data_IF_505537887512
#
_entry.id   IF_505537887512
#
_cell.length_a   1.000
_cell.length_b   1.000
_cell.length_c   1.000
_cell.angle_alpha   90.00
_cell.angle_beta   90.00
_cell.angle_gamma   90.00
#
_symmetry.space_group_name_H-M   'P 1'
#
loop_
_entity.id
_entity.type
_entity.pdbx_description
1 polymer ?
#
# COMPACT_ATOMS: atom_id res chain seq x y z
N UNK A 1 -31.50 14.39 -4.37
CA UNK A 1 -30.63 14.27 -5.17
C UNK A 1 -29.94 12.72 -5.22
N UNK A 2 -29.48 12.04 -5.78
CA UNK A 2 -29.27 10.76 -5.92
C UNK A 2 -27.20 10.73 -5.76
N UNK A 3 -27.45 10.84 -4.22
CA UNK A 3 -26.00 10.40 -3.79
C UNK A 3 -25.96 8.32 -4.34
N UNK A 4 -24.35 8.30 -4.95
CA UNK A 4 -24.19 7.09 -5.58
C UNK A 4 -22.61 6.56 -4.80
N UNK A 5 -22.37 5.53 -4.87
CA UNK A 5 -20.99 4.62 -3.83
C UNK A 5 -20.64 3.72 -4.08
N UNK A 6 -19.19 4.04 -4.51
CA UNK A 6 -18.39 3.26 -4.50
C UNK A 6 -17.22 3.07 -3.87
N UNK A 7 -16.77 1.29 -3.28
CA UNK A 7 -15.50 1.40 -2.62
C UNK A 7 -14.94 0.33 -3.02
N UNK A 8 -13.92 1.00 -2.92
CA UNK A 8 -12.42 -0.20 -2.74
C UNK A 8 -12.08 -1.34 -1.87
N UNK A 9 -12.94 -2.69 -1.80
CA UNK A 9 -12.27 -3.55 -1.17
C UNK A 9 -11.97 -4.98 -1.82
N UNK A 10 -10.89 -5.12 -1.94
CA UNK A 10 -10.18 -6.72 -1.59
C UNK A 10 -10.18 -6.82 -3.60
N UNK A 11 -9.36 -7.58 -3.88
CA UNK A 11 -9.31 -8.42 -5.51
C UNK A 11 -9.23 -7.87 -6.67
N UNK A 12 -9.68 -6.08 -6.53
CA UNK A 12 -8.70 -5.13 -7.56
C UNK A 12 -9.16 -4.63 -8.71
N UNK A 13 -10.23 -5.60 -9.36
CA UNK A 13 -11.36 -4.68 -9.86
C UNK A 13 -12.44 -4.45 -9.12
N UNK A 14 -13.54 -3.63 -8.78
CA UNK A 14 -14.49 -3.17 -7.94
C UNK A 14 -15.51 -3.77 -8.71
N UNK A 15 -16.00 -4.90 -7.60
CA UNK A 15 -17.28 -4.92 -7.48
C UNK A 15 -18.42 -3.93 -6.78
N UNK A 16 -18.93 -3.23 -7.42
CA UNK A 16 -20.05 -2.22 -7.42
C UNK A 16 -20.82 -2.65 -6.50
N UNK A 17 -21.72 -1.60 -5.08
CA UNK A 17 -22.70 -1.58 -4.30
C UNK A 17 -23.53 -1.18 -5.58
N UNK A 18 -24.66 -1.29 -5.85
CA UNK A 18 -24.95 -0.98 -7.23
C UNK A 18 -26.12 0.82 -6.78
N UNK A 19 -25.66 1.27 -7.58
CA UNK A 19 -26.81 2.60 -7.87
C UNK A 19 -28.04 2.53 -7.06
N UNK A 20 -27.88 2.51 -5.61
CA UNK A 20 -29.04 3.19 -4.97
C UNK A 20 -28.99 4.43 -4.07
N UNK A 21 -30.17 5.28 -4.76
CA UNK A 21 -30.66 6.50 -3.87
C UNK A 21 -30.67 6.33 -2.78
N UNK A 22 -29.81 7.14 -1.90
CA UNK A 22 -30.51 7.28 -0.10
C UNK A 22 -29.64 6.05 0.57
N UNK A 23 -28.51 5.49 -0.01
CA UNK A 23 -27.42 5.08 0.89
C UNK A 23 -27.27 6.00 1.74
N UNK A 24 -27.50 5.11 3.21
CA UNK A 24 -27.63 6.22 4.29
C UNK A 24 -25.81 6.35 4.63
N UNK A 25 -24.96 7.33 5.18
CA UNK A 25 -23.89 7.88 5.53
C UNK A 25 -23.25 7.28 6.59
N UNK A 26 -24.08 6.66 7.67
CA UNK A 26 -24.23 5.97 8.86
C UNK A 26 -23.76 4.54 8.61
N UNK A 27 -24.73 3.73 8.17
CA UNK A 27 -24.68 2.47 7.65
C UNK A 27 -23.64 2.31 7.14
N UNK A 28 -23.39 2.71 5.83
CA UNK A 28 -21.83 2.78 4.98
C UNK A 28 -20.75 2.88 5.96
N UNK A 29 -20.51 4.17 6.88
CA UNK A 29 -19.14 4.66 7.47
C UNK A 29 -19.43 3.07 9.00
N UNK A 30 -20.47 2.65 9.19
CA UNK A 30 -20.33 1.11 9.95
C UNK A 30 -19.56 0.02 9.68
N UNK A 31 -20.24 -0.01 8.17
CA UNK A 31 -19.96 -0.79 6.78
C UNK A 31 -18.39 -0.83 7.46
N UNK A 32 -17.66 0.08 6.56
CA UNK A 32 -16.00 0.60 6.19
C UNK A 32 -15.35 0.44 7.63
N UNK A 33 -16.11 0.91 8.84
CA UNK A 33 -15.66 0.49 10.37
C UNK A 33 -15.44 -0.33 10.79
N UNK A 34 -16.59 -1.41 10.42
CA UNK A 34 -16.76 -3.00 11.00
C UNK A 34 -15.83 -3.93 9.68
N UNK A 35 -15.62 -3.40 8.95
CA UNK A 35 -14.55 -4.23 7.65
C UNK A 35 -13.38 -4.84 8.10
N UNK A 36 -12.88 -3.78 8.91
CA UNK A 36 -11.02 -3.84 9.68
C UNK A 36 -10.40 -3.85 8.58
N UNK A 37 -10.85 -3.39 6.94
CA UNK A 37 -9.79 -2.90 5.67
C UNK A 37 -9.46 -1.54 5.20
N UNK A 38 -8.92 -0.75 4.60
CA UNK A 38 -8.54 -0.09 4.38
C UNK A 38 -9.23 0.32 3.11
N UNK A 39 -9.81 2.02 3.01
CA UNK A 39 -10.09 2.41 0.99
C UNK A 39 -9.45 3.81 0.97
N UNK A 40 -9.58 3.15 -0.42
CA UNK A 40 -9.63 4.60 -1.31
C UNK A 40 -10.99 4.96 -1.73
N UNK A 41 -11.60 6.68 -1.34
CA UNK A 41 -13.17 7.09 -2.18
C UNK A 41 -12.68 7.99 -3.27
N UNK A 42 -13.48 7.56 -3.97
CA UNK A 42 -12.94 9.04 -5.15
C UNK A 42 -14.04 9.86 -4.69
N UNK A 43 -13.67 11.08 -4.67
CA UNK A 43 -15.03 12.14 -4.91
C UNK A 43 -14.95 13.40 -6.04
N UNK A 44 -15.98 14.00 -6.38
CA UNK A 44 -15.57 15.63 -7.25
C UNK A 44 -15.72 16.33 -6.63
N UNK A 45 -15.99 17.48 -6.73
CA UNK A 45 -15.99 18.96 -6.41
C UNK A 45 -17.37 18.90 -7.56
N UNK A 46 -17.68 18.57 -8.43
CA UNK A 46 -18.79 18.84 -9.54
C UNK A 46 -20.27 18.22 -8.71
N UNK A 47 -21.61 18.82 -8.94
CA UNK A 47 -22.54 18.51 -8.89
C UNK A 47 -22.95 17.82 -10.01
N UNK A 48 -22.21 18.09 -11.16
CA UNK A 48 -22.71 17.67 -12.42
C UNK A 48 -21.28 16.96 -13.07
N UNK A 49 -21.53 15.32 -12.99
CA UNK A 49 -20.63 14.27 -13.33
C UNK A 49 -20.95 13.66 -14.53
N UNK A 50 -20.52 13.63 -15.91
CA UNK A 50 -20.81 12.59 -16.88
C UNK A 50 -20.14 11.39 -16.70
N UNK A 51 -20.37 10.38 -16.56
CA UNK A 51 -19.63 9.02 -16.38
C UNK A 51 -18.14 9.08 -17.21
N UNK A 52 -17.11 9.20 -16.42
CA UNK A 52 -15.88 10.05 -17.50
C UNK A 52 -15.20 8.82 -18.06
N UNK A 53 -15.57 7.68 -17.76
CA UNK A 53 -15.26 5.96 -17.43
C UNK A 53 -15.90 4.98 -18.26
N UNK A 54 -15.36 4.45 -19.51
CA UNK A 54 -16.03 3.78 -19.94
C UNK A 54 -16.41 2.04 -18.84
N UNK A 55 -17.46 2.00 -18.12
CA UNK A 55 -17.72 1.38 -16.80
C UNK A 55 -16.47 1.05 -15.58
N UNK A 56 -16.80 0.67 -14.59
CA UNK A 56 -16.56 0.21 -13.60
C UNK A 56 -15.45 1.11 -12.23
N UNK A 57 -15.57 2.62 -13.23
CA UNK A 57 -15.58 3.50 -11.32
C UNK A 57 -16.60 4.87 -11.23
N UNK A 58 -17.20 5.06 -10.20
CA UNK A 58 -17.69 5.97 -10.00
C UNK A 58 -17.06 7.06 -8.41
N UNK A 59 -17.73 8.24 -8.73
CA UNK A 59 -17.16 9.27 -7.93
C UNK A 59 -18.35 9.68 -6.72
N UNK A 60 -18.21 9.84 -5.53
CA UNK A 60 -18.99 10.47 -4.65
C UNK A 60 -19.39 12.14 -4.95
N UNK A 61 -20.08 12.41 -3.96
CA UNK A 61 -20.30 13.95 -3.81
C UNK A 61 -20.61 14.11 -2.52
N UNK A 62 -19.92 14.56 -1.49
CA UNK A 62 -19.68 14.32 0.02
C UNK A 62 -19.59 15.57 1.06
N UNK A 63 -20.53 16.22 1.79
CA UNK A 63 -20.01 17.37 2.34
C UNK A 63 -19.93 17.46 3.52
N UNK A 64 -18.56 18.36 3.59
CA UNK A 64 -17.41 18.17 4.71
C UNK A 64 -18.22 17.21 5.98
N UNK A 65 -19.29 17.59 6.67
CA UNK A 65 -19.68 16.64 7.59
C UNK A 65 -20.14 15.00 7.19
N UNK A 66 -20.49 14.77 6.25
CA UNK A 66 -20.38 13.29 5.73
C UNK A 66 -19.09 12.94 5.49
N UNK A 67 -17.99 13.86 5.19
CA UNK A 67 -16.57 13.23 4.92
C UNK A 67 -16.06 12.96 6.67
N UNK A 68 -16.75 13.93 7.29
CA UNK A 68 -16.01 13.57 9.02
C UNK A 68 -16.58 12.16 9.21
N UNK A 69 -17.79 11.54 9.24
CA UNK A 69 -18.31 9.68 9.57
C UNK A 69 -16.94 9.12 8.92
N UNK A 70 -16.50 9.34 7.87
CA UNK A 70 -15.95 8.26 7.45
C UNK A 70 -14.47 8.41 7.38
N UNK A 71 -14.13 9.70 7.89
CA UNK A 71 -12.51 9.94 8.43
C UNK A 71 -12.38 9.24 9.01
N UNK A 72 -11.32 7.98 9.21
CA UNK A 72 -10.57 7.34 9.99
C UNK A 72 -9.27 6.93 9.54
N UNK A 73 -8.49 6.01 10.18
CA UNK A 73 -7.11 5.88 9.95
C UNK A 73 -6.99 4.85 8.58
N UNK A 74 -7.78 4.26 8.63
CA UNK A 74 -7.51 3.46 6.90
C UNK A 74 -8.93 4.04 5.73
N UNK A 75 -9.21 5.20 6.16
CA UNK A 75 -10.26 5.55 5.09
C UNK A 75 -9.07 6.64 4.46
N UNK A 76 -8.89 6.68 3.30
CA UNK A 76 -8.72 7.79 1.91
C UNK A 76 -9.54 8.22 1.61
N UNK A 77 -9.64 10.01 1.14
CA UNK A 77 -10.01 10.58 0.40
C UNK A 77 -8.90 11.28 -0.77
N UNK A 78 -9.61 11.07 -2.54
CA UNK A 78 -8.92 11.54 -3.59
C UNK A 78 -10.22 12.21 -3.97
N UNK A 79 -10.00 13.36 -4.01
CA UNK A 79 -10.62 14.78 -4.61
C UNK A 79 -10.42 15.01 -5.99
N UNK A 80 -10.95 14.65 -7.05
CA UNK A 80 -10.85 14.69 -8.37
C UNK A 80 -10.91 16.31 -8.94
N UNK A 81 -10.20 16.67 -9.09
CA UNK A 81 -10.60 18.20 -9.72
C UNK A 81 -11.95 18.19 -10.55
N UNK A 82 -12.57 19.43 -10.94
CA UNK A 82 -13.92 18.95 -11.55
C UNK A 82 -13.54 19.13 -13.18
N UNK A 83 -12.23 20.05 -13.74
CA UNK A 83 -12.43 19.35 -15.08
C UNK A 83 -12.07 18.22 -15.04
N UNK A 84 -11.19 17.16 -14.40
CA UNK A 84 -11.24 16.04 -15.12
C UNK A 84 -12.12 15.04 -14.93
N UNK A 85 -12.87 15.75 -14.89
CA UNK A 85 -14.80 15.11 -14.62
C UNK A 85 -15.70 15.17 -16.38
N UNK A 86 -14.58 14.71 -17.03
CA UNK A 86 -15.31 14.65 -18.60
C UNK A 86 -14.46 13.46 -19.13
N UNK A 87 -15.35 12.87 -19.81
CA UNK A 87 -15.47 11.46 -20.90
C UNK A 87 -13.83 11.90 -21.70
N UNK A 88 -13.82 13.15 -22.19
CA UNK A 88 -12.30 13.35 -23.05
C UNK A 88 -10.96 13.31 -22.23
N UNK A 89 -11.08 13.60 -21.03
CA UNK A 89 -10.15 13.77 -19.51
C UNK A 89 -9.49 12.43 -19.82
N UNK A 90 -10.16 10.99 -19.72
CA UNK A 90 -9.77 9.70 -19.44
C UNK A 90 -8.54 9.50 -19.26
N UNK A 91 -7.21 9.98 -19.77
CA UNK A 91 -6.23 9.50 -19.56
C UNK A 91 -5.83 10.38 -18.44
N UNK A 92 -6.16 11.69 -18.18
CA UNK A 92 -5.12 12.54 -17.50
C UNK A 92 -6.07 12.18 -16.20
N UNK A 93 -7.05 12.15 -15.85
CA UNK A 93 -7.26 11.60 -14.54
C UNK A 93 -6.52 10.23 -14.11
N UNK A 94 -6.39 9.22 -15.30
CA UNK A 94 -5.70 8.51 -14.90
C UNK A 94 -4.39 7.98 -14.24
N UNK A 95 -3.78 8.95 -15.05
CA UNK A 95 -2.61 9.92 -14.49
C UNK A 95 -2.66 10.80 -13.33
N UNK A 96 -4.10 11.28 -12.79
CA UNK A 96 -4.21 11.85 -11.57
C UNK A 96 -4.12 10.93 -10.56
N UNK A 97 -4.78 10.12 -10.60
CA UNK A 97 -5.11 9.29 -9.93
C UNK A 97 -4.29 7.99 -9.66
N UNK A 98 -3.14 7.55 -10.61
CA UNK A 98 -1.95 7.13 -10.34
C UNK A 98 -1.03 7.98 -9.48
N UNK A 99 -0.79 9.07 -9.51
CA UNK A 99 0.05 10.15 -8.64
C UNK A 99 -0.86 10.52 -7.14
N UNK A 100 -2.49 10.25 -7.09
CA UNK A 100 -2.85 9.93 -5.88
C UNK A 100 -2.69 8.89 -4.98
N UNK A 101 -2.74 7.63 -5.99
CA UNK A 101 -2.33 6.31 -5.38
C UNK A 101 -0.62 6.40 -4.96
N UNK A 102 0.15 6.85 -5.80
CA UNK A 102 1.81 7.09 -5.23
C UNK A 102 2.30 7.32 -3.74
N UNK A 103 1.38 8.86 -4.00
CA UNK A 103 1.19 9.49 -2.35
C UNK A 103 0.87 8.90 -1.57
N UNK A 104 -0.33 8.19 -1.17
CA UNK A 104 -1.07 7.04 -0.80
C UNK A 104 -0.07 6.00 -0.34
N UNK A 105 0.71 5.28 -1.25
CA UNK A 105 1.29 4.30 -1.15
C UNK A 105 2.68 4.52 0.09
N UNK A 106 3.56 5.95 -1.03
CA UNK A 106 4.81 6.26 -0.30
C UNK A 106 5.70 5.29 -0.39
N UNK A 107 5.96 4.90 -0.92
CA UNK A 107 6.96 3.58 -1.33
C UNK A 107 8.22 4.27 -0.96
N UNK A 108 9.15 3.75 -0.28
CA UNK A 108 10.59 4.10 -0.12
C UNK A 108 11.05 2.91 -0.18
N UNK A 109 12.30 2.68 -1.07
CA UNK A 109 13.39 1.17 -0.65
C UNK A 109 13.75 1.95 0.77
N UNK A 110 13.65 0.99 1.64
CA UNK A 110 14.31 1.46 3.03
C UNK A 110 15.83 0.79 3.41
N UNK A 111 15.77 -0.92 2.23
CA UNK A 111 17.60 -1.42 2.64
C UNK A 111 17.26 -2.38 1.26
N UNK A 112 18.42 -3.13 0.83
CA UNK A 112 18.58 -4.63 0.55
C UNK A 112 19.22 -5.20 1.72
N UNK A 113 18.74 -6.77 1.44
CA UNK A 113 19.25 -7.49 2.28
C UNK A 113 20.14 -8.55 0.67
N UNK A 114 21.13 -9.13 1.89
CA UNK A 114 21.83 -9.77 1.35
C UNK A 114 21.80 -11.57 2.09
N UNK A 115 21.63 -12.59 1.44
CA UNK A 115 21.43 -13.65 1.92
C UNK A 115 23.11 -14.15 1.67
N UNK A 116 23.46 -14.50 2.96
CA UNK A 116 24.62 -15.60 3.33
C UNK A 116 24.51 -17.09 3.97
N UNK A 117 25.46 -17.81 3.76
CA UNK A 117 25.75 -19.13 4.42
C UNK A 117 25.57 -19.31 5.88
N UNK A 118 26.52 -18.39 6.31
CA UNK A 118 26.37 -18.22 7.44
C UNK A 118 27.42 -17.03 8.31
N UNK A 119 27.12 -16.59 9.34
CA UNK A 119 27.57 -15.73 10.62
C UNK A 119 28.95 -14.99 9.93
N UNK A 120 29.69 -15.51 9.54
CA UNK A 120 31.05 -15.53 9.61
C UNK A 120 31.46 -14.96 8.37
N UNK A 121 30.90 -15.55 7.10
CA UNK A 121 30.24 -14.84 5.62
C UNK A 121 29.51 -13.50 5.72
N UNK A 122 28.36 -13.43 6.57
CA UNK A 122 27.67 -12.23 6.51
C UNK A 122 28.45 -11.39 7.48
N UNK A 123 29.32 -11.40 8.35
CA UNK A 123 30.07 -10.81 8.86
C UNK A 123 31.55 -10.12 8.05
N UNK A 124 31.80 -10.74 7.31
CA UNK A 124 33.03 -10.32 6.48
C UNK A 124 32.21 -9.33 5.21
N UNK A 125 30.79 -9.78 4.85
CA UNK A 125 30.02 -9.09 3.85
C UNK A 125 29.99 -7.44 4.16
N UNK A 126 29.24 -7.79 5.19
CA UNK A 126 28.92 -6.33 6.52
C UNK A 126 30.17 -5.69 6.66
N UNK A 127 31.38 -6.13 6.86
CA UNK A 127 32.42 -5.44 7.01
C UNK A 127 33.27 -4.65 5.71
N UNK A 128 32.92 -5.02 4.64
CA UNK A 128 33.35 -4.50 3.35
C UNK A 128 32.18 -3.70 3.27
N UNK A 129 31.57 -3.72 3.61
CA UNK A 129 30.04 -2.68 2.87
C UNK A 129 29.89 -1.57 4.14
N UNK A 130 30.72 -1.57 5.36
CA UNK A 130 30.39 -0.60 6.43
C UNK A 130 31.89 0.40 6.15
N UNK A 131 32.89 -0.05 5.57
CA UNK A 131 34.10 0.57 5.47
C UNK A 131 34.16 1.16 4.23
N UNK A 132 33.49 0.53 2.81
CA UNK A 132 32.98 1.21 1.56
C UNK A 132 32.12 2.34 1.74
N UNK A 133 30.82 2.27 2.60
CA UNK A 133 30.26 3.40 2.41
C UNK A 133 30.24 4.15 4.03
N UNK A 134 31.44 4.17 4.89
CA UNK A 134 31.74 4.84 6.05
C UNK A 134 30.50 4.71 7.05
N UNK A 135 29.82 3.88 6.91
CA UNK A 135 28.56 3.63 7.87
C UNK A 135 28.85 2.37 9.15
N UNK A 136 27.94 2.96 10.19
CA UNK A 136 28.18 2.18 11.60
C UNK A 136 27.76 0.62 11.41
N UNK A 137 28.24 -0.45 11.57
CA UNK A 137 27.32 -1.84 11.71
C UNK A 137 26.97 -2.19 12.71
N UNK A 138 25.76 -2.87 12.82
CA UNK A 138 24.68 -3.13 14.10
C UNK A 138 24.64 -4.51 13.84
N UNK A 139 24.84 -5.24 15.18
CA UNK A 139 24.61 -6.61 15.15
C UNK A 139 22.76 -6.81 16.01
N UNK A 140 22.28 -8.10 15.04
CA UNK A 140 20.92 -8.39 16.00
C UNK A 140 20.70 -10.23 15.53
N UNK A 141 20.16 -11.06 16.14
CA UNK A 141 19.65 -11.74 16.09
C UNK A 141 19.84 -12.95 15.02
N UNK A 142 19.56 -11.81 13.70
CA UNK A 142 19.00 -12.91 12.85
C UNK A 142 20.24 -12.25 11.47
N UNK A 143 20.50 -11.23 11.63
CA UNK A 143 21.01 -10.40 10.95
C UNK A 143 22.18 -9.02 11.13
N UNK A 144 23.35 -8.90 10.17
CA UNK A 144 23.95 -7.69 11.08
C UNK A 144 23.54 -6.01 9.63
N UNK A 145 23.48 -5.35 10.28
CA UNK A 145 23.12 -4.26 9.60
C UNK A 145 24.07 -3.07 8.87
N UNK A 146 24.42 -2.24 8.24
CA UNK A 146 25.36 -1.39 7.69
C UNK A 146 24.19 -0.11 7.44
N UNK A 147 24.45 0.68 7.94
CA UNK A 147 23.66 1.97 8.37
C UNK A 147 22.13 1.81 8.63
N UNK A 148 21.46 1.94 7.93
CA UNK A 148 20.20 1.58 7.55
C UNK A 148 20.13 0.89 6.21
N UNK A 149 21.10 0.72 5.00
CA UNK A 149 20.45 0.41 3.57
C UNK A 149 21.17 -0.77 2.98
N UNK A 150 21.75 -1.41 3.83
CA UNK A 150 22.39 -3.02 3.86
C UNK A 150 22.44 -3.77 4.91
N UNK A 151 20.93 -5.21 4.58
CA UNK A 151 20.95 -5.85 5.71
C UNK A 151 22.47 -7.47 5.48
N UNK A 152 22.54 -8.06 6.05
CA UNK A 152 22.82 -9.20 5.90
C UNK A 152 23.02 -10.20 6.71
N UNK A 153 22.05 -11.34 5.74
CA UNK A 153 21.59 -12.76 6.69
C UNK A 153 22.33 -12.84 7.40
N UNK A 154 22.21 -13.84 8.64
CA UNK A 154 23.58 -14.63 9.06
C UNK A 154 23.04 -15.98 8.50
N UNK A 155 21.89 -16.85 7.98
CA UNK A 155 21.92 -17.70 7.23
C UNK A 155 20.73 -17.03 5.77
N UNK A 156 20.71 -17.96 4.75
CA UNK A 156 20.07 -17.66 3.92
C UNK A 156 18.06 -17.85 4.52
N UNK A 157 17.20 -16.81 3.91
CA UNK A 157 16.31 -16.96 4.24
C UNK A 157 15.10 -16.79 2.55
N UNK A 158 14.55 -15.98 2.64
CA UNK A 158 13.69 -16.09 0.96
C UNK A 158 15.05 -15.43 0.41
N UNK A 159 14.65 -15.33 -1.03
CA UNK A 159 15.17 -14.61 -2.11
C UNK A 159 16.60 -15.55 -2.17
N UNK A 160 16.80 -16.28 -3.28
CA UNK A 160 18.22 -16.48 -3.96
C UNK A 160 19.47 -15.51 -3.55
N UNK A 161 19.07 -14.25 -3.71
CA UNK A 161 20.00 -13.16 -3.55
C UNK A 161 19.90 -12.48 -2.01
N UNK A 162 18.97 -12.67 -1.59
CA UNK A 162 18.49 -11.87 -0.27
C UNK A 162 17.15 -10.99 -0.43
N UNK A 163 16.51 -10.24 -0.12
CA UNK A 163 15.06 -9.09 -0.48
C UNK A 163 15.67 -7.93 -0.57
N UNK A 164 14.35 -7.11 -1.48
CA UNK A 164 14.27 -6.15 -1.31
C UNK A 164 13.66 -5.29 -0.62
N UNK A 165 13.73 -4.13 0.08
CA UNK A 165 12.60 -3.81 1.54
C UNK A 165 12.06 -2.70 1.07
N UNK A 166 10.63 -2.45 0.85
CA UNK A 166 9.79 -1.51 0.92
C UNK A 166 9.58 -1.20 1.81
N UNK A 167 9.65 0.49 2.14
CA UNK A 167 8.65 1.01 3.26
C UNK A 167 7.47 2.03 2.78
N UNK A 168 6.58 1.56 3.78
CA UNK A 168 5.42 2.32 3.16
C UNK A 168 4.04 3.11 3.96
N UNK A 169 3.69 4.35 4.35
CA UNK A 169 3.22 5.13 5.11
C UNK A 169 1.89 4.17 5.73
N UNK A 170 1.47 3.14 4.66
CA UNK A 170 0.24 2.84 5.45
C UNK A 170 0.47 1.01 4.61
N UNK A 171 1.15 0.30 5.45
CA UNK A 171 1.02 -1.04 5.10
C UNK A 171 -0.17 -2.25 4.70
N UNK A 172 -1.11 -1.44 5.54
CA UNK A 172 -2.53 -2.52 5.30
C UNK A 172 -3.34 -2.15 4.04
N UNK A 173 -3.22 -0.95 3.72
CA UNK A 173 -3.67 -0.21 2.25
C UNK A 173 -2.64 -0.55 1.03
N UNK A 174 -1.04 -0.28 1.72
CA UNK A 174 -0.26 -1.30 0.15
C UNK A 174 -0.61 -2.75 0.05
N UNK A 175 -0.71 -3.31 1.06
CA UNK A 175 -1.32 -5.28 1.14
C UNK A 175 -2.32 -5.24 0.32
N UNK A 176 -4.02 -4.09 0.45
CA UNK A 176 -4.78 -4.31 0.01
C UNK A 176 -4.46 -3.61 -1.30
N UNK A 177 -3.46 -2.77 -1.62
CA UNK A 177 -3.70 -2.33 -2.68
C UNK A 177 -2.90 -3.21 -3.93
N UNK A 178 -1.58 -4.24 -3.73
CA UNK A 178 -0.61 -5.25 -4.56
C UNK A 178 -1.74 -6.28 -4.90
N UNK A 179 -2.75 -6.80 -3.61
CA UNK A 179 -3.62 -7.97 -3.62
C UNK A 179 -4.75 -7.62 -4.73
N UNK A 180 -4.97 -6.16 -4.59
CA UNK A 180 -5.81 -5.62 -6.11
C UNK A 180 -5.22 -6.10 -7.28
N UNK A 181 -4.12 -5.67 -7.40
CA UNK A 181 -3.35 -5.92 -9.08
C UNK A 181 -2.77 -7.51 -8.94
N UNK A 182 -3.75 -8.44 -8.29
CA UNK A 182 -3.63 -9.62 -8.28
C UNK A 182 -1.83 -10.09 -7.64
N UNK A 183 -1.24 -9.95 -6.80
CA UNK A 183 0.04 -10.20 -5.99
C UNK A 183 -0.65 -10.19 -4.72
N UNK A 184 -0.06 -11.82 -4.48
CA UNK A 184 -0.14 -12.65 -3.61
C UNK A 184 0.83 -12.48 -2.31
N UNK A 185 0.41 -12.19 -1.14
CA UNK A 185 1.32 -12.22 -0.06
C UNK A 185 1.61 -13.20 0.45
N UNK A 186 2.64 -13.45 1.04
CA UNK A 186 2.83 -14.87 1.90
C UNK A 186 2.91 -14.72 3.76
N UNK A 187 1.77 -14.72 4.07
CA UNK A 187 0.53 -14.12 5.41
C UNK A 187 2.26 -15.23 6.34
N UNK A 188 2.43 -16.33 6.22
CA UNK A 188 3.70 -17.19 7.11
C UNK A 188 4.70 -15.75 7.31
N UNK A 189 5.15 -15.25 6.48
CA UNK A 189 6.04 -14.24 7.12
C UNK A 189 5.41 -12.50 8.13
N UNK A 190 3.86 -13.01 8.27
CA UNK A 190 3.71 -11.61 8.95
C UNK A 190 4.35 -11.33 9.92
N UNK A 191 4.78 -10.25 10.38
CA UNK A 191 5.37 -9.71 11.19
C UNK A 191 4.17 -8.50 12.08
N UNK A 192 4.00 -8.81 13.38
CA UNK A 192 2.94 -7.84 14.02
C UNK A 192 3.85 -7.28 15.08
N UNK A 193 3.07 -5.71 15.55
CA UNK A 193 3.94 -5.46 16.51
C UNK A 193 2.72 -6.03 17.93
N UNK A 194 3.05 -5.12 19.30
CA UNK A 194 2.99 -5.25 19.88
C UNK A 194 0.83 -5.12 20.42
N UNK A 195 0.59 -4.13 19.61
CA UNK A 195 -0.85 -4.19 19.25
C UNK A 195 -1.74 -4.94 18.55
N UNK A 196 -0.77 -6.03 17.74
CA UNK A 196 -1.36 -6.73 17.24
C UNK A 196 -1.03 -5.98 15.36
N UNK A 197 -0.89 -4.75 14.85
CA UNK A 197 -0.58 -4.35 13.38
C UNK A 197 0.25 -4.52 13.12
N UNK A 198 -0.28 -5.08 11.72
CA UNK A 198 0.50 -5.42 10.39
C UNK A 198 1.95 -4.50 10.36
N UNK A 199 3.41 -4.97 10.48
CA UNK A 199 4.46 -4.22 10.26
C UNK A 199 5.46 -4.34 9.09
N UNK A 200 5.59 -5.86 9.04
CA UNK A 200 6.35 -6.72 7.58
C UNK A 200 5.75 -7.17 7.47
N UNK A 201 5.46 -7.73 5.59
CA UNK A 201 4.76 -9.05 5.03
C UNK A 201 5.54 -8.97 3.85
N UNK A 202 6.02 -10.11 3.33
CA UNK A 202 6.70 -10.75 1.61
C UNK A 202 5.74 -10.79 1.12
N UNK A 203 5.83 -10.47 -0.40
CA UNK A 203 5.25 -11.16 -1.50
C UNK A 203 5.78 -12.60 -1.36
N UNK A 204 4.85 -13.68 -2.41
CA UNK A 204 5.15 -15.08 -2.68
C UNK A 204 5.76 -15.01 -3.93
N UNK A 205 5.68 -14.29 -4.59
CA UNK A 205 6.88 -14.27 -5.86
C UNK A 205 8.09 -13.85 -5.70
N UNK A 206 9.30 -14.25 -5.97
CA UNK A 206 10.26 -13.37 -6.39
C UNK A 206 11.24 -12.92 -7.52
N UNK A 207 11.52 -11.95 -7.71
CA UNK A 207 11.57 -11.08 -8.65
C UNK A 207 13.57 -10.36 -9.28
N UNK A 208 13.71 -11.34 -10.10
CA UNK A 208 15.32 -11.23 -10.03
C UNK A 208 16.16 -12.45 -9.43
N UNK A 209 15.50 -13.19 -8.40
CA UNK A 209 16.03 -14.09 -7.18
C UNK A 209 16.04 -13.04 -6.11
N UNK A 210 15.27 -11.98 -6.17
CA UNK A 210 15.14 -10.80 -4.94
C UNK A 210 13.64 -11.37 -4.56
N UNK A 211 13.52 -11.92 -3.31
CA UNK A 211 12.13 -11.81 -2.21
C UNK A 211 11.74 -10.11 -2.10
N UNK A 212 10.33 -9.87 -1.91
CA UNK A 212 10.08 -8.31 -2.09
C UNK A 212 9.56 -8.24 -0.61
N UNK A 213 9.60 -7.57 0.25
CA UNK A 213 8.60 -7.39 1.62
C UNK A 213 8.29 -6.04 1.76
N UNK A 214 7.19 -5.33 2.49
CA UNK A 214 6.73 -4.45 2.43
C UNK A 214 6.49 -3.98 4.27
N UNK A 215 7.37 -2.81 4.65
CA UNK A 215 7.53 -2.56 5.72
C UNK A 215 6.62 -1.32 6.36
N UNK A 216 5.69 -1.49 7.00
CA UNK A 216 5.48 0.00 8.17
C UNK A 216 6.35 0.88 8.51
N UNK A 217 6.98 2.32 7.81
CA UNK A 217 7.45 3.28 8.37
C UNK A 217 6.66 4.37 9.07
#
# INVERSE_FOLDING_TARGET
MNQTLYLIRQFGVLPCIPTLQGIDISTLNNTLINSGIPYICLETESSHVSPVLDSDVILLNLSSSEKQYLLKENVRFITIPSQLCSPNESENLSKFLRSEIDKILDLKLIHIGINSKNEGEAGEITRQYGSLLNLPVKDTRDSFFVGTLIEVMKHPFLGKNGHIALGTGNIHLAVSYYHALGYEFNFDTAVYNASKELVLIYLKEEYGGFALHFKQV
#
